data_IF_213248146788
#
_entry.id   IF_213248146788
#
_cell.length_a   1.000
_cell.length_b   1.000
_cell.length_c   1.000
_cell.angle_alpha   90.00
_cell.angle_beta   90.00
_cell.angle_gamma   90.00
#
_symmetry.space_group_name_H-M   'P 1'
#
loop_
_entity.id
_entity.type
_entity.pdbx_description
1 polymer ?
#
# COMPACT_ATOMS: atom_id res chain seq x y z
N UNK A 1 40.65 50.74 -13.82
CA UNK A 1 40.58 49.79 -12.60
C UNK A 1 39.22 49.10 -12.71
N UNK A 2 39.33 47.94 -12.62
CA UNK A 2 38.04 46.27 -13.09
C UNK A 2 36.73 46.80 -13.57
N UNK A 3 36.56 46.60 -14.70
CA UNK A 3 34.85 46.25 -14.65
C UNK A 3 34.58 44.57 -14.19
N UNK A 4 33.60 45.03 -13.42
CA UNK A 4 32.68 43.86 -12.59
C UNK A 4 32.17 43.22 -13.24
N UNK A 5 32.48 42.22 -14.18
CA UNK A 5 31.08 41.10 -14.68
C UNK A 5 30.22 40.84 -13.49
N UNK A 6 29.49 40.57 -13.77
CA UNK A 6 28.23 39.87 -12.79
C UNK A 6 27.79 38.59 -13.58
N UNK A 7 28.31 37.43 -13.53
CA UNK A 7 27.70 36.59 -13.93
C UNK A 7 27.00 35.82 -12.74
N UNK A 8 25.51 36.02 -13.38
CA UNK A 8 24.42 35.54 -13.58
C UNK A 8 24.01 33.46 -13.55
N UNK A 9 24.58 33.28 -12.58
CA UNK A 9 24.86 31.65 -12.50
C UNK A 9 23.15 31.16 -12.22
N UNK A 10 21.94 30.86 -13.47
CA UNK A 10 20.99 30.73 -13.49
C UNK A 10 21.14 29.15 -13.64
N UNK A 11 21.53 28.45 -12.52
CA UNK A 11 21.33 26.88 -12.12
C UNK A 11 20.23 26.33 -12.72
N UNK A 12 19.72 25.92 -13.85
CA UNK A 12 18.53 25.59 -14.36
C UNK A 12 18.83 24.41 -13.86
N UNK A 13 17.72 24.40 -12.88
CA UNK A 13 17.77 23.13 -12.11
C UNK A 13 16.74 22.25 -12.79
N UNK A 14 17.69 21.08 -13.93
CA UNK A 14 16.37 20.44 -14.20
C UNK A 14 15.44 19.60 -13.55
N UNK A 15 14.14 19.84 -13.85
CA UNK A 15 13.31 18.73 -13.25
C UNK A 15 13.42 17.37 -13.02
N UNK A 16 14.14 17.13 -12.13
CA UNK A 16 14.33 15.72 -11.66
C UNK A 16 13.36 14.95 -11.90
N UNK A 17 13.38 14.11 -13.31
CA UNK A 17 12.02 13.17 -13.11
C UNK A 17 11.95 12.41 -11.87
N UNK A 18 10.90 13.08 -10.88
CA UNK A 18 10.67 12.30 -9.80
C UNK A 18 9.83 11.26 -10.07
N UNK A 19 10.53 9.64 -10.18
CA UNK A 19 9.74 8.94 -10.33
C UNK A 19 7.79 9.13 -9.47
N UNK A 20 7.16 8.50 -10.49
CA UNK A 20 5.73 9.20 -9.74
C UNK A 20 5.44 8.02 -8.16
N UNK A 21 5.89 6.91 -8.41
CA UNK A 21 5.96 5.75 -7.48
C UNK A 21 7.22 5.77 -6.59
N UNK A 22 7.11 5.56 -5.46
CA UNK A 22 8.25 5.05 -4.89
C UNK A 22 8.64 3.47 -4.15
N UNK A 23 9.44 2.97 -4.66
CA UNK A 23 9.62 1.10 -4.33
C UNK A 23 10.50 1.03 -3.30
N UNK A 24 9.45 0.12 -2.01
CA UNK A 24 10.63 -0.29 -1.28
C UNK A 24 11.13 -1.82 -1.55
N UNK A 25 11.87 -1.93 -0.82
CA UNK A 25 12.60 -3.41 -0.66
C UNK A 25 12.05 -5.03 -0.79
N UNK A 26 10.71 -4.77 -0.54
CA UNK A 26 10.07 -6.25 -0.74
C UNK A 26 9.15 -6.47 -1.93
N UNK A 27 9.47 -7.53 -2.14
CA UNK A 27 8.27 -8.51 -3.26
C UNK A 27 7.79 -9.52 -3.24
N UNK A 28 6.62 -9.73 -3.48
CA UNK A 28 5.75 -11.55 -3.38
C UNK A 28 6.92 -12.28 -4.54
N UNK A 29 7.30 -13.10 -3.89
CA UNK A 29 7.70 -14.49 -4.13
C UNK A 29 6.78 -15.10 -5.67
N UNK A 30 5.86 -14.90 -5.56
CA UNK A 30 5.07 -15.77 -6.52
C UNK A 30 3.66 -14.79 -6.63
N UNK A 31 4.35 -14.05 -7.18
CA UNK A 31 3.13 -12.71 -7.35
C UNK A 31 1.68 -12.80 -8.29
N UNK A 32 1.89 -13.96 -9.11
CA UNK A 32 1.26 -14.48 -10.16
C UNK A 32 0.04 -15.48 -9.62
N UNK A 33 0.69 -16.06 -8.68
CA UNK A 33 -0.16 -17.13 -7.91
C UNK A 33 0.12 -17.07 -6.41
N UNK A 34 -0.37 -15.77 -5.44
CA UNK A 34 -0.43 -15.26 -4.87
C UNK A 34 -1.49 -16.00 -3.65
N UNK A 35 -0.97 -16.25 -2.46
CA UNK A 35 -1.72 -16.97 -1.62
C UNK A 35 -1.87 -15.84 -0.42
N UNK A 36 -2.84 -15.81 -0.34
CA UNK A 36 -3.61 -15.19 1.55
C UNK A 36 -4.01 -15.95 2.34
N UNK A 37 -4.06 -15.37 3.55
CA UNK A 37 -4.80 -15.81 4.62
C UNK A 37 -4.91 -14.35 5.63
N UNK A 38 -6.42 -14.59 6.08
CA UNK A 38 -6.90 -13.44 6.87
C UNK A 38 -7.19 -14.39 8.32
N UNK A 39 -7.01 -13.96 9.23
CA UNK A 39 -7.48 -13.74 10.47
C UNK A 39 -8.74 -14.33 10.92
N UNK A 40 -9.25 -15.68 11.23
CA UNK A 40 -11.00 -15.72 11.58
C UNK A 40 -11.19 -14.48 12.38
N UNK A 41 -10.44 -14.51 13.41
CA UNK A 41 -11.27 -12.93 14.04
C UNK A 41 -11.62 -11.82 14.11
N UNK A 42 -11.11 -11.30 12.04
CA UNK A 42 -12.20 -10.93 11.18
C UNK A 42 -14.09 -11.06 11.32
N UNK A 43 -14.20 -12.25 11.35
CA UNK A 43 -15.44 -12.67 10.97
C UNK A 43 -16.25 -12.65 11.94
N UNK A 44 -15.59 -12.98 13.64
CA UNK A 44 -16.74 -12.31 14.81
C UNK A 44 -17.30 -10.99 14.50
N UNK A 45 -16.40 -9.96 13.45
CA UNK A 45 -17.13 -8.84 13.58
C UNK A 45 -17.86 -8.67 12.21
N UNK A 46 -17.89 -9.51 11.58
CA UNK A 46 -18.35 -9.39 10.13
C UNK A 46 -17.51 -8.73 8.88
N UNK A 47 -15.95 -8.59 9.43
CA UNK A 47 -14.98 -7.61 8.35
C UNK A 47 -14.36 -8.76 7.61
N UNK A 48 -14.40 -10.09 7.53
CA UNK A 48 -13.24 -10.84 6.84
C UNK A 48 -13.50 -10.70 5.38
N UNK A 49 -14.82 -10.13 5.30
CA UNK A 49 -15.63 -10.06 3.38
C UNK A 49 -14.19 -8.40 2.69
N UNK A 50 -14.42 -7.64 3.82
CA UNK A 50 -13.71 -6.26 3.73
C UNK A 50 -12.42 -6.70 3.82
N UNK A 51 -11.37 -7.27 4.57
CA UNK A 51 -10.37 -7.53 3.93
C UNK A 51 -9.97 -8.52 3.28
N UNK A 52 -10.90 -9.21 3.07
CA UNK A 52 -10.63 -10.27 1.19
C UNK A 52 -10.90 -8.90 0.29
N UNK A 53 -11.77 -8.48 0.13
CA UNK A 53 -11.39 -7.05 -1.05
C UNK A 53 -10.62 -6.63 -1.56
N UNK A 54 -9.96 -5.77 -0.48
CA UNK A 54 -8.75 -5.09 -0.38
C UNK A 54 -7.53 -5.86 -0.81
N UNK A 55 -7.15 -7.01 -0.46
CA UNK A 55 -6.13 -7.82 -0.77
C UNK A 55 -6.97 -8.14 -2.41
N UNK A 56 -7.86 -8.66 -2.75
CA UNK A 56 -8.09 -9.06 -3.83
C UNK A 56 -8.04 -7.97 -5.15
N UNK A 57 -8.07 -6.41 -4.50
CA UNK A 57 -8.72 -5.47 -5.46
C UNK A 57 -7.23 -5.21 -6.67
N UNK A 58 -5.77 -6.08 -5.80
CA UNK A 58 -4.64 -6.07 -6.86
C UNK A 58 -4.85 -7.26 -7.82
N UNK A 59 -5.83 -7.68 -7.89
CA UNK A 59 -6.24 -8.62 -9.56
C UNK A 59 -6.36 -7.93 -10.67
N UNK A 60 -6.79 -6.57 -10.22
CA UNK A 60 -6.72 -5.83 -11.30
C UNK A 60 -5.93 -5.31 -12.37
N UNK A 61 -4.74 -6.38 -11.22
CA UNK A 61 -3.32 -5.62 -12.23
C UNK A 61 -2.92 -6.53 -13.07
N UNK A 62 -1.78 -6.35 -14.52
CA UNK A 62 -1.07 -7.64 -14.75
C UNK A 62 -0.21 -8.67 -13.87
N UNK A 63 0.37 -8.02 -13.33
CA UNK A 63 1.32 -8.42 -12.44
C UNK A 63 1.40 -9.03 -11.42
N UNK A 64 -0.28 -9.18 -10.48
CA UNK A 64 -0.76 -9.47 -9.26
C UNK A 64 -2.08 -11.02 -9.48
N UNK A 65 -1.63 -11.06 -8.76
CA UNK A 65 -3.04 -12.56 -9.11
C UNK A 65 -2.74 -13.45 -7.30
N UNK A 66 -3.70 -12.87 -6.58
CA UNK A 66 -4.15 -13.68 -5.73
C UNK A 66 -5.29 -14.84 -6.15
N UNK A 67 -4.85 -15.66 -6.03
CA UNK A 67 -5.26 -17.23 -6.30
C UNK A 67 -6.26 -17.96 -4.97
N UNK A 68 -5.74 -17.98 -4.05
CA UNK A 68 -6.34 -18.72 -2.99
C UNK A 68 -6.02 -18.73 -1.81
N UNK A 69 -7.12 -18.34 -0.87
CA UNK A 69 -6.92 -18.37 0.59
C UNK A 69 -6.92 -19.60 1.17
N UNK A 70 -5.70 -19.47 1.95
CA UNK A 70 -5.29 -20.87 2.91
C UNK A 70 -5.23 -20.50 4.22
N UNK A 71 -5.72 -21.94 4.96
CA UNK A 71 -6.14 -21.66 6.30
C UNK A 71 -5.03 -21.71 7.41
N UNK A 72 -3.71 -21.41 7.02
CA UNK A 72 -2.38 -21.12 7.68
C UNK A 72 -2.24 -19.36 7.48
N UNK A 73 -1.28 -18.94 8.14
CA UNK A 73 -0.85 -17.77 8.02
C UNK A 73 0.88 -17.79 7.38
N UNK A 74 1.13 -19.16 7.11
CA UNK A 74 2.58 -19.46 6.60
C UNK A 74 2.50 -20.16 5.42
N UNK A 75 4.03 -19.25 4.54
CA UNK A 75 4.29 -19.49 3.41
C UNK A 75 2.99 -18.98 2.21
N UNK A 76 2.35 -17.83 2.76
CA UNK A 76 1.46 -16.84 2.26
C UNK A 76 2.26 -15.65 1.84
N UNK A 77 1.97 -14.84 0.53
CA UNK A 77 2.44 -13.96 0.12
C UNK A 77 2.14 -12.32 0.89
N UNK A 78 0.81 -12.48 1.53
CA UNK A 78 -0.44 -11.51 2.31
C UNK A 78 -0.80 -12.76 3.40
N UNK A 79 -0.26 -12.09 5.10
CA UNK A 79 -1.25 -12.29 6.20
C UNK A 79 -1.50 -11.58 6.80
N UNK A 80 -2.97 -11.51 6.94
CA UNK A 80 -3.59 -10.02 7.32
C UNK A 80 -3.91 -10.49 9.37
N UNK A 81 -3.60 -9.98 9.58
CA UNK A 81 -3.92 -10.19 11.29
C UNK A 81 -4.69 -8.84 12.19
N UNK A 82 -5.53 -9.43 12.76
CA UNK A 82 -6.68 -8.63 13.72
C UNK A 82 -5.93 -8.47 15.42
N UNK A 83 -5.40 -7.29 15.81
CA UNK A 83 -4.98 -6.73 17.05
C UNK A 83 -6.32 -6.33 17.69
N UNK A 84 -7.06 -6.69 18.59
CA UNK A 84 -7.84 -5.72 19.21
C UNK A 84 -7.23 -5.16 20.65
N UNK A 85 -6.18 -3.79 19.61
CA UNK A 85 -5.78 -2.81 21.26
C UNK A 85 -5.73 -1.64 19.93
N UNK A 86 -5.89 -0.70 20.34
CA UNK A 86 -5.30 0.34 19.83
C UNK A 86 -3.39 0.87 19.72
N UNK A 87 -3.19 1.34 19.10
CA UNK A 87 -1.97 1.86 18.61
C UNK A 87 -1.26 3.31 18.01
N UNK A 88 -1.78 4.00 18.87
CA UNK A 88 -1.76 5.37 18.54
C UNK A 88 -2.55 5.60 17.33
N UNK A 89 -2.04 6.40 16.30
CA UNK A 89 -2.81 6.67 15.22
C UNK A 89 -2.99 5.79 14.18
N UNK A 90 -2.16 4.89 14.20
CA UNK A 90 -2.42 3.46 13.27
C UNK A 90 -4.25 3.00 13.11
N UNK A 91 -4.45 2.41 11.93
CA UNK A 91 -5.05 1.77 11.74
C UNK A 91 -4.70 0.11 10.98
N UNK A 92 -3.69 0.33 10.26
CA UNK A 92 -3.16 -1.15 10.26
C UNK A 92 -1.39 -0.49 9.83
N UNK A 93 -0.82 -1.81 9.60
CA UNK A 93 0.59 -1.59 9.79
C UNK A 93 1.34 -3.11 8.89
N UNK A 94 1.99 -2.74 7.90
CA UNK A 94 2.89 -3.37 7.10
C UNK A 94 3.99 -3.72 7.69
N UNK A 95 4.37 -5.17 8.26
CA UNK A 95 5.44 -5.37 8.68
C UNK A 95 7.01 -6.04 7.70
N UNK A 96 6.43 -6.63 6.41
CA UNK A 96 7.33 -7.15 5.54
C UNK A 96 6.59 -8.38 5.83
N UNK A 97 7.47 -9.73 4.65
CA UNK A 97 7.94 -10.63 4.66
C UNK A 97 6.12 -11.15 4.37
N UNK A 98 5.24 -10.48 3.91
CA UNK A 98 3.95 -10.82 3.71
C UNK A 98 2.98 -10.52 5.10
N UNK A 99 3.25 -9.92 6.09
CA UNK A 99 2.92 -9.52 7.52
C UNK A 99 2.10 -8.66 7.58
N UNK A 100 1.06 -8.24 7.98
CA UNK A 100 -0.26 -7.04 7.71
C UNK A 100 -0.27 -7.25 9.33
N UNK A 101 -1.12 -6.16 10.12
CA UNK A 101 -1.44 -6.04 11.67
C UNK A 101 -2.29 -5.03 11.37
N UNK A 102 -3.92 -5.56 11.47
CA UNK A 102 -5.15 -3.94 11.52
C UNK A 102 -5.23 -4.24 13.27
N UNK A 103 -5.31 -2.89 13.15
CA UNK A 103 -5.72 -2.33 15.09
C UNK A 103 -7.05 -2.16 15.03
N UNK A 104 -7.41 -2.16 16.35
CA UNK A 104 -9.13 -1.54 16.82
C UNK A 104 -9.62 -0.96 16.01
N UNK A 105 -8.69 0.21 16.22
CA UNK A 105 -8.83 1.57 15.92
C UNK A 105 -9.76 1.58 13.97
N UNK A 106 -9.35 0.88 13.30
CA UNK A 106 -10.02 0.40 11.85
C UNK A 106 -11.17 -0.28 12.07
N UNK A 107 -11.45 -0.93 13.06
CA UNK A 107 -12.94 -1.52 12.92
C UNK A 107 -13.63 -0.18 13.84
N UNK A 108 -13.36 0.44 14.37
CA UNK A 108 -14.23 1.11 15.36
C UNK A 108 -14.46 2.62 14.58
N UNK A 109 -13.54 3.09 13.92
CA UNK A 109 -13.61 5.04 13.52
C UNK A 109 -13.75 4.87 11.73
N UNK A 110 -13.29 3.58 10.95
CA UNK A 110 -13.43 3.68 9.46
C UNK A 110 -14.86 2.90 9.06
N UNK A 111 -15.22 4.33 8.10
CA UNK A 111 -16.17 3.59 7.53
C UNK A 111 -15.57 2.64 6.40
N UNK A 112 -16.40 1.39 5.71
CA UNK A 112 -16.35 0.38 4.97
C UNK A 112 -15.11 0.74 3.88
N UNK A 113 -15.48 1.59 2.47
CA UNK A 113 -14.71 2.15 2.28
C UNK A 113 -13.38 2.45 2.34
N UNK A 114 -13.25 3.40 3.23
CA UNK A 114 -11.65 3.62 4.04
C UNK A 114 -10.96 2.08 5.00
N UNK A 115 -11.90 1.11 5.36
CA UNK A 115 -11.62 -0.32 6.21
C UNK A 115 -10.73 -1.00 4.47
N UNK A 116 -11.11 -0.97 3.78
CA UNK A 116 -10.87 -1.41 2.20
C UNK A 116 -9.58 -1.04 2.12
N UNK A 117 -9.51 0.71 1.81
CA UNK A 117 -8.69 1.05 1.54
C UNK A 117 -7.46 0.74 2.50
N UNK A 118 -7.48 0.99 3.36
CA UNK A 118 -6.47 0.54 4.66
C UNK A 118 -5.71 -0.55 4.25
N UNK A 119 -6.58 -1.71 3.85
CA UNK A 119 -5.95 -2.98 3.43
C UNK A 119 -5.04 -2.92 2.06
N UNK A 120 -5.84 -2.10 0.99
CA UNK A 120 -5.04 -2.14 -0.31
C UNK A 120 -4.09 -1.73 -0.07
N UNK A 121 -3.51 -0.48 1.24
CA UNK A 121 -2.38 0.13 0.94
C UNK A 121 -1.53 -0.44 1.58
N UNK A 122 -1.67 -1.47 2.45
CA UNK A 122 -0.95 -2.34 3.42
C UNK A 122 -0.19 -3.66 2.67
N UNK A 123 -1.38 -3.90 1.78
CA UNK A 123 -0.61 -4.30 0.57
C UNK A 123 -0.32 -4.34 -0.29
N UNK A 124 -0.58 -3.13 -0.57
CA UNK A 124 0.93 -2.13 -1.81
C UNK A 124 1.75 -2.46 -1.26
N UNK A 125 2.41 -2.00 0.34
CA UNK A 125 3.35 -2.23 1.02
C UNK A 125 4.42 -3.42 0.95
N UNK A 126 3.39 -4.42 1.29
CA UNK A 126 4.10 -6.34 0.49
C UNK A 126 4.26 -6.36 -0.69
N UNK A 127 3.84 -5.92 -1.17
CA UNK A 127 3.66 -6.05 -2.83
C UNK A 127 5.16 -4.98 -3.34
N UNK A 128 5.67 -4.43 -2.76
CA UNK A 128 6.85 -3.44 -3.02
C UNK A 128 6.62 -1.86 -2.98
N UNK A 129 5.86 -1.33 -2.67
CA UNK A 129 5.23 0.08 -3.19
C UNK A 129 5.79 0.72 -1.66
N UNK A 130 6.40 1.76 -1.97
CA UNK A 130 6.57 2.88 -0.43
C UNK A 130 5.65 3.82 -0.38
N UNK A 131 5.94 4.62 0.34
CA UNK A 131 5.01 5.72 0.28
C UNK A 131 4.95 6.70 -0.58
N UNK A 132 4.05 6.76 -1.54
CA UNK A 132 4.33 8.42 -2.75
C UNK A 132 4.60 9.14 -2.03
N UNK A 133 5.05 9.71 -3.22
CA UNK A 133 5.26 11.51 -3.13
C UNK A 133 3.97 12.55 -2.54
N UNK A 134 4.11 13.57 -1.77
CA UNK A 134 2.81 14.51 -1.53
C UNK A 134 1.90 14.95 -2.97
N UNK A 135 2.38 15.14 -4.12
CA UNK A 135 2.32 15.55 -4.87
C UNK A 135 1.46 15.00 -5.44
N UNK A 136 1.63 13.60 -5.43
CA UNK A 136 0.63 12.06 -6.24
C UNK A 136 0.00 11.77 -5.24
N UNK A 137 -0.58 12.22 -4.03
CA UNK A 137 -1.45 11.98 -3.33
C UNK A 137 -2.86 11.44 -3.25
N UNK A 138 -3.29 12.26 -4.32
CA UNK A 138 -4.51 12.26 -4.77
C UNK A 138 -4.71 10.95 -6.34
N UNK A 139 -3.84 10.57 -6.54
CA UNK A 139 -3.55 9.45 -7.43
C UNK A 139 -3.01 8.31 -6.84
N UNK A 140 -2.55 7.70 -5.37
CA UNK A 140 -2.45 6.85 -5.08
C UNK A 140 -2.99 6.60 -3.72
N UNK A 141 -3.37 4.87 -3.60
CA UNK A 141 -3.84 4.97 -2.46
C UNK A 141 -2.43 4.63 -1.13
N UNK A 142 -1.16 4.71 -1.81
CA UNK A 142 0.45 4.87 -0.69
C UNK A 142 0.75 6.00 -0.38
N UNK A 143 -0.94 6.80 -0.03
CA UNK A 143 -0.25 7.96 0.60
C UNK A 143 -0.44 7.79 1.84
N UNK A 144 0.68 8.72 3.18
CA UNK A 144 1.48 8.86 4.39
C UNK A 144 0.10 8.64 5.43
N UNK A 145 -0.71 9.66 4.88
CA UNK A 145 -1.43 10.36 5.46
C UNK A 145 -3.08 10.80 4.72
N UNK A 146 -3.90 10.49 5.77
CA UNK A 146 -5.48 10.48 4.99
C UNK A 146 -5.79 9.68 3.97
N UNK A 147 -6.99 9.62 3.48
CA UNK A 147 -7.61 8.86 2.53
C UNK A 147 -8.19 9.05 1.33
N UNK A 148 -7.94 8.38 0.26
CA UNK A 148 -9.04 9.02 -0.91
C UNK A 148 -10.18 8.65 -1.31
N UNK A 149 -10.94 7.69 -0.29
CA UNK A 149 -12.06 7.15 -0.10
C UNK A 149 -12.08 6.19 -1.26
N UNK A 150 -10.76 5.28 -1.98
CA UNK A 150 -10.47 4.86 -3.08
C UNK A 150 -9.89 2.84 -2.75
N UNK A 151 -11.30 2.12 -2.99
CA UNK A 151 -10.93 0.45 -2.68
C UNK A 151 -10.22 -0.05 -3.42
N UNK A 152 -8.91 0.10 -3.80
CA UNK A 152 -8.51 0.02 -5.14
C UNK A 152 -7.32 0.63 -5.70
N UNK A 153 -6.15 0.28 -6.01
CA UNK A 153 -5.12 0.95 -6.38
C UNK A 153 -5.09 2.00 -7.62
N UNK A 154 -4.52 2.94 -7.59
CA UNK A 154 -5.00 4.22 -8.24
C UNK A 154 -3.36 3.93 -9.74
N UNK A 155 -3.17 5.24 -10.50
CA UNK A 155 -2.72 5.41 -11.36
C UNK A 155 -1.18 5.34 -10.90
N UNK A 156 -0.76 5.78 -9.82
CA UNK A 156 0.71 5.98 -9.08
C UNK A 156 0.80 4.55 -8.78
N UNK A 157 0.00 3.82 -7.82
CA UNK A 157 0.28 2.86 -7.68
C UNK A 157 0.72 1.20 -8.30
N UNK A 158 -0.38 1.40 -9.71
CA UNK A 158 -0.42 0.59 -10.65
C UNK A 158 0.93 0.89 -11.59
N UNK A 159 1.98 2.34 -11.82
CA UNK A 159 2.74 2.25 -12.19
C UNK A 159 4.00 1.88 -11.44
N UNK A 160 3.96 2.31 -10.13
CA UNK A 160 5.13 1.62 -9.32
C UNK A 160 4.52 -0.57 -9.60
N UNK A 161 3.60 -0.82 -9.48
CA UNK A 161 3.39 -2.14 -9.61
C UNK A 161 3.99 -2.82 -11.04
N UNK A 162 3.64 -2.01 -11.92
CA UNK A 162 4.08 -2.51 -13.37
C UNK A 162 5.65 -1.88 -13.36
N UNK A 163 6.69 -1.24 -12.58
CA UNK A 163 7.76 -1.19 -12.85
C UNK A 163 8.85 -2.35 -11.46
N UNK A 164 7.67 -2.62 -10.39
CA UNK A 164 8.35 -4.05 -9.74
C UNK A 164 8.47 -5.29 -10.43
N UNK A 165 7.29 -5.54 -11.02
CA UNK A 165 7.40 -7.00 -11.48
C UNK A 165 7.99 -6.97 -12.99
#
# INVERSE_FOLDING_TARGET
MYFFCLTVLFCFQVPEKGRAYELNSKKFKNPKDAFYWIDPTFDKYNLGGEVKEGILAWNALPEIKFTKKVPSASGVEVSVEYLDKYNGNLYGQSFGSGRITIYKKWREELGSTRRIETIVHEVGHEAGLGHTQKKNDGIAVMRELDFNDKAYPLKDDKDGIAKKY
#
